data_IF_682476907074
#
_entry.id   IF_682476907074
#
_cell.length_a   1.000
_cell.length_b   1.000
_cell.length_c   1.000
_cell.angle_alpha   90.00
_cell.angle_beta   90.00
_cell.angle_gamma   90.00
#
_symmetry.space_group_name_H-M   'P 1'
#
loop_
_entity.id
_entity.type
_entity.pdbx_description
1 polymer ?
#
# COMPACT_ATOMS: atom_id res chain seq x y z
N UNK A 1 7.95 -15.31 1.37
CA UNK A 1 8.81 -14.32 1.86
C UNK A 1 8.21 -14.55 3.52
N UNK A 2 9.58 -13.19 4.53
CA UNK A 2 9.23 -13.09 5.89
C UNK A 2 8.51 -11.88 6.59
N UNK A 3 7.40 -12.02 7.07
CA UNK A 3 6.70 -11.25 8.26
C UNK A 3 7.13 -11.45 9.60
N UNK A 4 6.86 -10.71 10.09
CA UNK A 4 6.49 -10.22 12.02
C UNK A 4 6.28 -9.27 11.97
N UNK A 5 6.17 -10.05 13.46
CA UNK A 5 4.89 -8.67 14.55
C UNK A 5 4.22 -9.40 14.74
N UNK A 6 3.61 -8.90 15.97
CA UNK A 6 2.37 -9.96 16.59
C UNK A 6 1.08 -9.77 16.24
N UNK A 7 0.86 -8.75 15.33
CA UNK A 7 -0.79 -7.90 14.75
C UNK A 7 -0.85 -8.56 12.86
N UNK A 8 0.03 -8.49 12.71
CA UNK A 8 0.06 -8.56 11.15
C UNK A 8 -0.30 -10.70 11.33
N UNK A 9 0.40 -11.38 12.25
CA UNK A 9 1.02 -12.69 12.30
C UNK A 9 -0.56 -13.18 12.36
N UNK A 10 -1.20 -12.41 13.81
CA UNK A 10 -2.68 -13.13 14.00
C UNK A 10 -3.76 -13.01 12.64
N UNK A 11 -3.17 -11.59 11.98
CA UNK A 11 -4.17 -11.34 10.54
C UNK A 11 -3.88 -12.07 9.49
N UNK A 12 -2.94 -12.15 9.27
CA UNK A 12 -2.70 -13.45 8.20
C UNK A 12 -3.12 -14.75 8.83
N UNK A 13 -2.86 -15.81 9.90
CA UNK A 13 -3.41 -16.75 10.50
C UNK A 13 -5.27 -16.58 10.16
N UNK A 14 -5.51 -15.72 10.87
CA UNK A 14 -6.98 -15.74 10.46
C UNK A 14 -7.60 -15.37 9.24
N UNK A 15 -7.24 -14.53 8.61
CA UNK A 15 -7.53 -14.18 6.88
C UNK A 15 -6.82 -14.58 5.11
N UNK A 16 -5.90 -15.61 5.77
CA UNK A 16 -4.88 -15.80 4.79
C UNK A 16 -4.00 -17.14 5.40
N UNK A 17 -4.65 -17.88 5.93
CA UNK A 17 -3.70 -19.34 6.38
C UNK A 17 -3.14 -20.00 5.17
N UNK A 18 -3.60 -20.23 4.15
CA UNK A 18 -3.18 -20.75 3.27
C UNK A 18 -1.57 -20.20 2.27
N UNK A 19 -1.37 -18.94 2.34
CA UNK A 19 -0.33 -18.07 2.08
C UNK A 19 0.57 -19.10 3.33
N UNK A 20 0.22 -19.35 4.75
CA UNK A 20 1.26 -19.95 5.93
C UNK A 20 2.20 -21.00 4.90
N UNK A 21 3.58 -20.47 4.74
CA UNK A 21 4.72 -22.33 4.61
C UNK A 21 4.89 -22.52 5.68
N UNK A 22 5.67 -21.82 6.74
CA UNK A 22 6.23 -22.07 8.21
C UNK A 22 5.96 -21.15 9.17
N UNK A 23 5.93 -21.13 10.38
CA UNK A 23 5.95 -20.55 11.36
C UNK A 23 6.99 -20.57 12.41
N UNK A 24 7.51 -19.20 12.50
CA UNK A 24 8.84 -19.31 13.85
C UNK A 24 8.25 -18.31 14.94
N UNK A 25 8.65 -18.35 16.15
CA UNK A 25 8.53 -18.25 17.18
C UNK A 25 9.70 -18.34 18.27
N UNK A 26 10.09 -16.77 18.55
CA UNK A 26 10.77 -16.85 20.23
C UNK A 26 10.58 -16.71 20.96
N UNK A 27 9.53 -16.91 21.41
CA UNK A 27 8.99 -17.03 22.58
C UNK A 27 8.00 -17.73 23.21
N UNK A 28 7.61 -18.18 23.99
CA UNK A 28 6.67 -18.92 24.59
C UNK A 28 4.72 -17.62 24.44
N UNK A 29 3.91 -18.50 23.67
CA UNK A 29 2.92 -17.82 23.54
C UNK A 29 1.18 -18.87 24.50
N UNK A 30 0.61 -18.24 24.08
CA UNK A 30 -0.35 -19.11 25.24
C UNK A 30 -0.71 -20.41 24.22
N UNK A 31 -1.57 -21.57 25.06
CA UNK A 31 -1.66 -22.69 24.68
C UNK A 31 -2.90 -22.58 23.12
N UNK A 32 -3.74 -21.79 23.55
CA UNK A 32 -4.74 -21.11 22.64
C UNK A 32 -4.60 -20.97 21.53
N UNK A 33 -3.40 -20.29 21.11
CA UNK A 33 -2.90 -19.15 19.92
C UNK A 33 -1.88 -20.96 19.71
N UNK A 34 -1.19 -21.00 20.54
CA UNK A 34 -0.44 -22.50 19.49
C UNK A 34 -1.44 -23.58 19.06
N UNK A 35 -1.83 -23.92 20.05
CA UNK A 35 -3.17 -24.89 18.86
C UNK A 35 -3.90 -24.07 17.63
N UNK A 36 -4.18 -22.72 17.72
CA UNK A 36 -4.44 -22.32 16.12
C UNK A 36 -3.18 -22.44 14.95
N UNK A 37 -2.25 -22.16 15.65
CA UNK A 37 -0.83 -22.49 14.69
C UNK A 37 -0.88 -23.94 14.37
N UNK A 38 -0.89 -25.11 15.35
CA UNK A 38 -0.11 -26.70 14.84
C UNK A 38 -1.20 -26.92 13.87
N UNK A 39 -3.18 -26.67 14.16
CA UNK A 39 -3.90 -26.93 13.09
C UNK A 39 -3.87 -26.53 11.58
N UNK A 40 -2.74 -25.59 11.32
CA UNK A 40 -2.35 -25.59 10.03
C UNK A 40 -1.58 -26.70 9.25
N UNK A 41 -0.97 -27.10 9.95
CA UNK A 41 -0.23 -28.56 9.85
C UNK A 41 1.08 -27.93 8.83
N UNK A 42 1.38 -27.09 9.40
CA UNK A 42 3.00 -26.71 8.74
C UNK A 42 3.62 -26.59 9.64
N UNK A 43 5.19 -26.47 9.75
CA UNK A 43 6.60 -26.36 10.59
C UNK A 43 6.41 -25.16 11.29
N UNK A 44 6.18 -25.69 12.66
CA UNK A 44 6.70 -24.33 13.38
C UNK A 44 8.56 -24.87 14.17
N UNK A 45 8.34 -23.28 14.06
CA UNK A 45 9.68 -23.49 14.26
C UNK A 45 10.19 -22.59 15.79
N UNK A 46 11.19 -23.17 16.92
CA UNK A 46 11.32 -22.54 17.99
C UNK A 46 12.85 -21.91 17.60
N UNK A 47 12.86 -20.34 17.47
CA UNK A 47 14.20 -19.95 17.36
C UNK A 47 14.60 -18.82 18.37
N UNK A 48 16.19 -19.08 18.70
CA UNK A 48 16.55 -18.32 19.61
C UNK A 48 16.42 -16.68 19.43
N UNK A 49 16.97 -15.70 20.16
CA UNK A 49 16.98 -14.20 19.78
C UNK A 49 17.65 -13.45 18.84
N UNK A 50 19.55 -14.82 18.18
CA UNK A 50 19.89 -14.07 17.39
C UNK A 50 19.33 -14.60 16.55
N UNK A 51 18.98 -15.39 15.88
CA UNK A 51 17.77 -15.80 14.51
C UNK A 51 16.92 -15.25 14.20
N UNK A 52 16.45 -14.92 15.43
CA UNK A 52 14.80 -14.20 15.39
C UNK A 52 15.41 -12.36 15.03
N UNK A 53 16.31 -11.56 15.48
CA UNK A 53 16.82 -10.60 15.13
C UNK A 53 16.89 -10.24 13.85
N UNK A 54 18.32 -11.65 13.45
CA UNK A 54 18.54 -11.74 12.04
C UNK A 54 17.54 -12.03 10.73
N UNK A 55 16.15 -12.73 11.33
CA UNK A 55 14.70 -12.85 10.24
C UNK A 55 14.35 -11.15 10.33
N UNK A 56 14.10 -10.65 11.72
CA UNK A 56 13.56 -9.38 11.59
C UNK A 56 14.39 -8.09 10.76
N UNK A 57 15.38 -8.45 10.90
CA UNK A 57 16.84 -7.12 10.34
C UNK A 57 16.92 -6.43 11.28
N UNK A 58 16.39 -6.73 12.91
CA UNK A 58 16.92 -5.61 13.53
C UNK A 58 15.60 -5.09 14.10
N UNK A 59 13.96 -5.46 13.10
CA UNK A 59 13.09 -5.13 13.60
C UNK A 59 12.10 -5.26 14.63
N UNK A 60 11.68 -4.65 15.26
CA UNK A 60 10.20 -5.15 16.19
C UNK A 60 9.65 -6.42 15.82
N UNK A 61 10.18 -7.08 16.25
CA UNK A 61 9.60 -9.09 15.69
C UNK A 61 8.07 -9.49 16.98
N UNK A 62 8.25 -8.62 17.98
CA UNK A 62 7.42 -9.24 19.46
C UNK A 62 7.18 -10.84 19.20
N UNK A 63 8.56 -11.80 18.55
CA UNK A 63 8.56 -12.79 19.02
C UNK A 63 7.54 -13.74 17.97
N UNK A 64 6.84 -13.07 16.95
CA UNK A 64 6.28 -13.95 16.20
C UNK A 64 6.85 -13.72 14.50
N UNK A 65 6.68 -14.90 14.17
CA UNK A 65 7.36 -14.62 12.23
C UNK A 65 6.52 -15.37 11.59
N UNK A 66 6.31 -15.22 10.73
CA UNK A 66 5.55 -16.12 9.09
C UNK A 66 6.59 -15.97 8.11
N UNK A 67 6.66 -17.16 7.90
CA UNK A 67 7.30 -17.57 6.27
C UNK A 67 6.03 -17.49 5.20
N UNK A 68 5.74 -16.87 4.09
CA UNK A 68 4.47 -16.66 3.13
C UNK A 68 5.08 -17.52 1.69
N UNK A 69 4.30 -17.72 1.36
CA UNK A 69 4.47 -17.88 -0.39
C UNK A 69 4.86 -16.54 -0.75
N UNK A 70 5.58 -16.19 -2.03
CA UNK A 70 5.64 -14.92 -2.73
C UNK A 70 4.63 -14.13 -3.14
N UNK A 71 4.65 -12.76 -2.80
CA UNK A 71 3.41 -11.89 -3.20
C UNK A 71 3.42 -11.64 -5.14
N UNK A 72 2.53 -12.03 -4.70
CA UNK A 72 1.61 -11.90 -6.53
C UNK A 72 1.09 -10.86 -6.59
N UNK A 73 1.61 -9.82 -8.22
CA UNK A 73 0.84 -8.94 -8.01
C UNK A 73 0.04 -9.17 -9.10
N UNK A 74 -1.40 -8.41 -8.99
CA UNK A 74 -2.21 -8.30 -9.60
C UNK A 74 -1.78 -7.96 -11.06
N UNK A 75 -2.51 -8.57 -12.30
CA UNK A 75 -2.11 -8.08 -13.72
C UNK A 75 -2.86 -6.87 -13.96
N UNK A 76 -1.87 -5.96 -14.69
CA UNK A 76 -2.62 -4.41 -14.90
C UNK A 76 -3.53 -4.77 -15.73
N UNK A 77 -4.05 -5.41 -16.02
CA UNK A 77 -5.31 -5.87 -17.19
C UNK A 77 -6.63 -5.24 -16.22
N UNK A 78 -6.55 -6.13 -14.81
CA UNK A 78 -7.41 -5.71 -13.68
C UNK A 78 -7.88 -4.81 -13.31
N UNK A 79 -6.73 -3.61 -13.14
CA UNK A 79 -7.17 -2.10 -12.73
C UNK A 79 -7.69 -1.45 -13.96
N UNK A 80 -7.87 -1.54 -14.97
CA UNK A 80 -8.92 -0.95 -16.36
C UNK A 80 -9.98 -1.61 -16.24
N UNK A 81 -10.89 -2.34 -15.03
CA UNK A 81 -12.32 -2.77 -15.21
C UNK A 81 -12.62 -2.27 -13.82
N UNK A 82 -11.36 -1.46 -12.80
CA UNK A 82 -11.92 -0.97 -11.73
C UNK A 82 -12.06 0.90 -11.95
N UNK A 83 -13.29 1.53 -10.73
CA UNK A 83 -13.27 2.66 -10.80
C UNK A 83 -12.60 3.59 -10.02
N UNK A 84 -11.90 3.20 -8.48
CA UNK A 84 -10.84 4.24 -8.41
C UNK A 84 -9.93 3.77 -7.84
N UNK A 85 -8.36 3.60 -8.34
CA UNK A 85 -6.90 3.25 -7.80
C UNK A 85 -6.34 4.47 -7.26
N UNK A 86 -5.43 4.06 -7.09
CA UNK A 86 -4.32 4.73 -6.50
C UNK A 86 -2.84 4.59 -7.47
N UNK A 87 -2.42 5.36 -7.84
CA UNK A 87 -1.20 5.46 -8.92
C UNK A 87 -0.20 6.17 -7.46
N UNK A 88 0.76 6.08 -7.57
CA UNK A 88 2.28 5.91 -6.30
C UNK A 88 3.08 6.11 -7.32
N UNK A 89 3.48 7.66 -7.97
CA UNK A 89 4.69 7.73 -8.56
C UNK A 89 5.86 8.45 -8.28
N UNK A 90 7.21 7.29 -8.45
CA UNK A 90 7.90 7.03 -7.72
C UNK A 90 8.03 7.38 -6.42
N UNK A 91 7.31 7.00 -5.57
CA UNK A 91 7.22 6.46 -4.38
C UNK A 91 8.00 5.65 -3.49
N UNK A 92 9.38 5.25 -2.95
CA UNK A 92 9.54 4.18 -2.52
C UNK A 92 9.62 3.77 -0.94
N UNK A 93 9.43 5.19 0.12
CA UNK A 93 8.97 4.55 0.90
C UNK A 93 8.23 3.48 1.76
N UNK A 94 8.85 2.26 1.94
CA UNK A 94 7.84 1.08 2.57
C UNK A 94 6.73 1.56 3.68
N UNK A 95 6.86 2.50 4.31
CA UNK A 95 6.52 2.71 5.71
C UNK A 95 5.10 3.59 5.19
N UNK A 96 5.17 4.50 4.55
CA UNK A 96 4.66 5.10 3.56
C UNK A 96 3.60 4.53 2.19
N UNK A 97 4.17 3.43 1.76
CA UNK A 97 3.09 2.80 0.82
C UNK A 97 2.44 1.82 1.75
N UNK A 98 3.28 1.21 2.75
CA UNK A 98 2.00 0.91 3.62
C UNK A 98 0.64 1.40 4.02
N UNK A 99 0.97 2.31 4.85
CA UNK A 99 -0.19 3.20 5.51
C UNK A 99 -1.04 3.87 4.26
N UNK A 100 -0.36 4.06 3.73
CA UNK A 100 -1.73 4.33 2.20
C UNK A 100 -2.21 3.05 1.69
N UNK A 101 -1.25 2.10 1.24
CA UNK A 101 -2.29 0.95 1.30
C UNK A 101 -3.15 0.41 2.24
N UNK A 102 -3.02 0.68 3.59
CA UNK A 102 -3.78 0.32 4.91
C UNK A 102 -4.87 1.37 4.75
N UNK A 103 -4.93 2.88 4.31
CA UNK A 103 -6.01 3.62 4.67
C UNK A 103 -6.59 3.02 2.66
N UNK A 104 -6.28 3.02 1.81
CA UNK A 104 -6.68 3.05 0.57
C UNK A 104 -7.71 1.52 1.09
N UNK A 105 -7.15 0.61 1.52
CA UNK A 105 -7.87 -0.91 1.52
C UNK A 105 -9.20 -0.21 2.89
N UNK A 106 -8.90 0.16 3.72
CA UNK A 106 -10.09 0.49 4.54
C UNK A 106 -10.91 1.39 3.94
N UNK A 107 -10.53 2.23 3.16
CA UNK A 107 -11.80 3.28 2.44
C UNK A 107 -12.25 2.63 1.17
N UNK A 108 -12.08 1.30 1.11
CA UNK A 108 -12.55 0.50 -0.39
C UNK A 108 -12.09 1.43 -1.79
N UNK A 109 -10.43 1.78 -1.57
CA UNK A 109 -10.23 2.04 -2.96
C UNK A 109 -9.73 0.50 -3.31
N UNK A 110 -10.27 0.00 -5.00
CA UNK A 110 -10.06 -0.75 -5.15
C UNK A 110 -8.79 -1.25 -5.99
N UNK A 111 -7.97 -0.77 -5.65
CA UNK A 111 -6.25 -1.10 -6.35
C UNK A 111 -5.72 -0.08 -6.12
N UNK A 112 -4.00 -0.48 -5.88
CA UNK A 112 -2.92 0.62 -5.83
C UNK A 112 -1.57 0.44 -6.96
N UNK A 113 -1.30 0.92 -7.81
CA UNK A 113 -0.25 0.40 -8.30
C UNK A 113 1.03 1.91 -8.20
N UNK A 114 2.18 0.88 -7.58
CA UNK A 114 3.16 1.57 -7.59
C UNK A 114 4.18 1.74 -8.91
N UNK A 115 4.60 2.86 -9.55
CA UNK A 115 4.80 3.24 -10.66
C UNK A 115 6.34 4.23 -10.31
N UNK A 116 6.53 4.04 -11.62
CA UNK A 116 8.10 4.94 -11.92
C UNK A 116 9.26 3.84 -10.87
N UNK A 117 8.67 2.62 -10.91
CA UNK A 117 9.99 1.61 -9.92
C UNK A 117 10.01 0.33 -10.75
N UNK A 118 11.48 -0.39 -10.02
CA UNK A 118 11.24 -1.76 -10.87
C UNK A 118 11.20 -2.99 -9.89
N UNK A 119 11.73 -2.98 -8.43
CA UNK A 119 11.11 -3.70 -7.65
C UNK A 119 10.62 -2.83 -6.31
N UNK A 120 9.91 -3.04 -5.67
CA UNK A 120 9.83 -2.87 -3.74
C UNK A 120 9.45 -4.22 -3.39
N UNK A 121 10.20 -3.60 -1.90
CA UNK A 121 9.77 -4.29 -0.58
C UNK A 121 8.56 -4.85 -0.01
N UNK A 122 7.97 -5.91 -0.83
CA UNK A 122 6.50 -6.31 -0.44
C UNK A 122 6.52 -6.59 1.15
N UNK A 123 7.23 -7.86 1.30
CA UNK A 123 7.38 -8.08 2.82
C UNK A 123 7.21 -6.85 3.78
N UNK A 124 8.16 -5.59 3.85
CA UNK A 124 8.35 -4.69 4.27
C UNK A 124 6.19 -3.58 4.29
N UNK A 125 5.77 -3.77 2.82
CA UNK A 125 4.59 -3.46 2.58
C UNK A 125 3.67 -3.82 3.40
N UNK A 126 3.51 -5.18 3.34
CA UNK A 126 2.46 -6.07 3.82
C UNK A 126 2.79 -6.22 5.41
N UNK A 127 3.44 -6.09 6.35
CA UNK A 127 3.95 -5.43 7.22
C UNK A 127 3.59 -4.25 7.98
N UNK A 128 4.00 -3.16 7.31
CA UNK A 128 3.95 -1.81 7.57
C UNK A 128 2.23 -1.16 7.34
N UNK A 129 1.51 -1.76 6.15
CA UNK A 129 0.05 -2.26 6.02
C UNK A 129 -0.81 -2.89 6.66
N UNK A 130 -0.28 -3.55 8.07
CA UNK A 130 -0.93 -4.72 8.71
C UNK A 130 -1.27 -5.54 8.00
N UNK A 131 -1.27 -6.21 6.93
CA UNK A 131 -1.57 -6.70 5.91
C UNK A 131 -2.95 -6.95 4.92
N UNK A 132 -3.37 -5.35 5.46
CA UNK A 132 -4.03 -4.84 4.29
C UNK A 132 -3.65 -4.93 2.76
N UNK A 133 -2.44 -5.02 2.48
CA UNK A 133 -1.78 -5.58 1.06
C UNK A 133 -2.24 -6.18 0.25
N UNK A 134 -2.19 -7.74 1.27
CA UNK A 134 -2.90 -8.95 1.18
C UNK A 134 -4.35 -8.64 0.48
N UNK A 135 -4.96 -8.11 0.60
CA UNK A 135 -6.22 -7.89 0.27
C UNK A 135 -6.52 -6.66 -0.62
N UNK A 136 -5.44 -6.00 -1.03
CA UNK A 136 -5.65 -4.98 -1.89
C UNK A 136 -5.06 -5.38 -3.61
N UNK A 137 -5.41 -5.23 -4.19
CA UNK A 137 -4.94 -5.47 -5.99
C UNK A 137 -3.88 -4.40 -5.91
N UNK A 138 -2.49 -5.08 -6.27
CA UNK A 138 -1.46 -4.18 -6.08
C UNK A 138 -0.58 -5.01 -6.64
N UNK A 139 0.17 -3.58 -8.02
CA UNK A 139 1.18 -4.20 -8.84
C UNK A 139 2.43 -3.13 -9.39
N UNK A 140 3.24 -3.38 -9.91
CA UNK A 140 4.50 -2.68 -9.96
C UNK A 140 4.33 -1.69 -11.31
N UNK A 141 4.76 -0.84 -11.90
CA UNK A 141 4.46 -0.71 -13.32
C UNK A 141 5.98 0.50 -13.72
N UNK A 142 6.85 0.20 -14.03
CA UNK A 142 8.11 0.58 -14.79
C UNK A 142 7.84 2.32 -15.12
N UNK A 143 7.43 2.56 -16.31
CA UNK A 143 7.08 3.67 -16.34
C UNK A 143 5.69 4.75 -15.99
N UNK A 144 5.56 5.64 -15.16
CA UNK A 144 4.51 6.06 -15.08
C UNK A 144 3.54 6.78 -16.53
N UNK A 145 4.40 7.80 -17.15
CA UNK A 145 4.23 8.36 -18.13
C UNK A 145 3.27 6.95 -19.15
N UNK A 146 3.45 6.13 -19.27
CA UNK A 146 2.75 5.10 -20.09
C UNK A 146 1.83 4.90 -19.48
N UNK A 147 2.07 4.25 -18.32
CA UNK A 147 0.49 3.92 -17.31
C UNK A 147 -0.17 4.98 -17.45
N UNK A 148 -0.15 5.81 -17.67
CA UNK A 148 -1.54 7.40 -17.52
C UNK A 148 -1.98 7.14 -18.85
N UNK A 149 -1.02 7.17 -20.16
CA UNK A 149 -1.57 6.68 -21.22
C UNK A 149 -2.57 5.52 -21.06
N UNK A 150 -2.45 4.52 -20.93
CA UNK A 150 -3.35 3.23 -21.00
C UNK A 150 -4.46 3.50 -20.11
N UNK A 151 -4.36 4.10 -18.79
CA UNK A 151 -5.32 4.43 -17.87
C UNK A 151 -6.30 5.42 -18.68
N UNK A 152 -6.28 6.35 -19.14
CA UNK A 152 -6.77 7.34 -19.74
C UNK A 152 -7.62 6.69 -21.46
N UNK A 153 -6.40 5.69 -21.88
CA UNK A 153 -7.50 4.72 -22.99
C UNK A 153 -8.06 3.79 -22.47
N UNK A 154 -8.29 3.76 -21.09
CA UNK A 154 -9.18 2.69 -20.71
C UNK A 154 -10.22 3.57 -19.36
N UNK A 155 -10.33 4.65 -19.97
CA UNK A 155 -11.68 6.25 -19.85
C UNK A 155 -11.36 6.42 -17.68
N UNK A 156 -10.11 6.52 -17.71
CA UNK A 156 -9.92 7.05 -16.17
C UNK A 156 -10.12 8.46 -16.61
N UNK A 157 -10.14 9.48 -15.34
CA UNK A 157 -10.32 10.69 -15.35
C UNK A 157 -8.91 10.46 -13.92
N UNK A 158 -7.59 10.91 -14.91
CA UNK A 158 -6.27 11.25 -13.84
C UNK A 158 -6.73 12.85 -13.04
N UNK A 159 -6.31 12.53 -11.93
CA UNK A 159 -6.22 13.25 -10.40
C UNK A 159 -4.71 13.16 -10.22
N UNK A 160 -4.30 14.61 -9.92
CA UNK A 160 -2.75 14.34 -9.65
C UNK A 160 -2.89 15.17 -8.27
N UNK A 161 -2.43 14.84 -7.00
CA UNK A 161 -2.52 15.64 -5.61
C UNK A 161 -0.70 16.71 -6.15
N UNK A 162 -0.53 17.82 -5.91
CA UNK A 162 0.25 18.64 -6.14
C UNK A 162 -0.14 20.15 -5.31
N UNK A 163 0.98 20.48 -4.97
CA UNK A 163 0.74 21.47 -4.39
C UNK A 163 0.46 23.42 -4.92
N UNK A 164 0.68 23.18 -6.45
CA UNK A 164 -0.05 24.16 -7.09
C UNK A 164 -1.70 23.98 -7.70
N UNK A 165 -1.79 22.55 -7.06
CA UNK A 165 -3.62 22.10 -7.38
C UNK A 165 -4.51 23.19 -6.80
N UNK A 166 -6.10 23.18 -7.24
CA UNK A 166 -6.76 23.61 -6.87
C UNK A 166 -6.99 23.39 -5.18
N UNK A 167 -7.57 24.25 -4.33
CA UNK A 167 -7.92 23.46 -2.76
C UNK A 167 -8.69 22.85 -2.58
N UNK A 168 -9.03 21.57 -1.85
CA UNK A 168 -10.79 20.82 -2.09
C UNK A 168 -11.33 21.59 -1.44
N UNK A 169 -10.72 22.07 -0.19
CA UNK A 169 -11.47 22.96 0.58
C UNK A 169 -12.19 24.12 -0.07
N UNK A 170 -12.25 24.52 -1.57
CA UNK A 170 -12.60 25.67 -2.06
C UNK A 170 -13.50 24.97 -3.37
N UNK A 171 -12.94 23.93 -3.65
CA UNK A 171 -13.60 22.87 -5.14
C UNK A 171 -14.73 22.64 -5.06
N UNK A 172 -15.28 22.38 -3.23
CA UNK A 172 -16.13 21.72 -3.19
C UNK A 172 -16.65 20.32 -3.72
N UNK A 173 -17.89 19.88 -4.62
CA UNK A 173 -17.31 18.22 -5.04
C UNK A 173 -17.43 17.84 -6.64
N UNK A 174 -15.69 17.38 -6.75
CA UNK A 174 -15.19 17.33 -8.03
C UNK A 174 -16.98 16.42 -8.85
N UNK A 175 -17.07 16.75 -9.53
CA UNK A 175 -17.80 15.95 -10.49
C UNK A 175 -17.95 14.50 -10.80
N UNK A 176 -18.65 14.05 -10.37
CA UNK A 176 -18.71 12.46 -10.28
C UNK A 176 -18.14 11.98 -11.44
N UNK A 177 -16.67 11.86 -11.67
CA UNK A 177 -16.53 10.71 -12.68
C UNK A 177 -16.92 9.14 -12.54
N UNK A 178 -16.84 8.41 -13.72
CA UNK A 178 -16.83 6.49 -13.53
C UNK A 178 -15.88 6.30 -12.84
N UNK A 179 -14.75 6.57 -13.49
CA UNK A 179 -13.51 5.78 -12.85
C UNK A 179 -12.54 7.18 -12.75
N UNK A 180 -11.65 6.85 -12.06
CA UNK A 180 -10.67 8.21 -11.27
C UNK A 180 -9.37 6.99 -10.94
N UNK A 181 -8.36 7.91 -11.46
CA UNK A 181 -6.67 7.25 -11.03
C UNK A 181 -5.82 8.62 -10.12
N UNK A 182 -6.17 8.44 -9.04
CA UNK A 182 -5.31 9.55 -8.37
C UNK A 182 -3.78 9.30 -7.99
N UNK A 183 -2.77 9.77 -8.92
CA UNK A 183 -1.82 10.36 -8.80
C UNK A 183 -1.23 10.75 -7.43
N UNK A 184 -0.54 10.38 -6.69
CA UNK A 184 0.58 10.54 -5.37
C UNK A 184 2.09 10.27 -5.61
N UNK A 185 2.51 12.05 -5.97
CA UNK A 185 4.12 11.87 -5.85
C UNK A 185 5.12 11.75 -4.83
N UNK A 186 6.25 11.61 -5.11
CA UNK A 186 7.28 11.39 -4.29
C UNK A 186 7.32 12.32 -3.36
N UNK A 187 8.18 12.60 -1.92
CA UNK A 187 7.70 13.48 -1.35
C UNK A 187 9.23 14.89 -1.63
N UNK A 188 9.85 14.23 -2.93
CA UNK A 188 10.56 15.19 -3.19
C UNK A 188 10.65 15.64 -4.39
N UNK A 189 10.21 15.22 -5.11
CA UNK A 189 9.78 15.30 -6.76
C UNK A 189 8.46 15.73 -7.15
N UNK A 190 7.55 15.28 -6.14
CA UNK A 190 6.17 14.93 -6.65
C UNK A 190 5.96 14.54 -7.52
N UNK A 191 4.87 14.14 -8.53
CA UNK A 191 4.44 13.89 -9.85
C UNK A 191 5.51 14.11 -10.80
N UNK A 192 5.80 13.29 -11.80
CA UNK A 192 7.09 13.28 -12.49
C UNK A 192 6.09 14.39 -13.88
N UNK A 193 6.95 15.53 -13.98
CA UNK A 193 6.40 16.27 -15.20
C UNK A 193 5.95 15.65 -16.61
N UNK A 194 6.11 14.33 -16.92
CA UNK A 194 5.61 14.07 -17.89
C UNK A 194 4.00 13.64 -17.39
N UNK A 195 4.18 12.85 -16.66
CA UNK A 195 2.65 12.55 -16.16
C UNK A 195 1.68 14.10 -15.35
N UNK A 196 2.53 15.21 -14.88
CA UNK A 196 1.61 16.21 -14.82
C UNK A 196 0.65 16.85 -15.65
N UNK A 197 1.65 17.04 -16.55
CA UNK A 197 0.61 17.19 -17.94
C UNK A 197 -0.43 15.96 -18.69
N UNK A 198 -0.85 15.20 -18.01
CA UNK A 198 -1.69 14.53 -18.41
C UNK A 198 -2.73 14.21 -18.02
N UNK A 199 -2.44 14.86 -16.49
CA UNK A 199 -3.50 15.15 -15.44
C UNK A 199 -5.04 15.70 -15.96
N UNK A 200 -5.62 15.29 -15.70
CA UNK A 200 -7.33 16.04 -16.29
C UNK A 200 -7.40 17.39 -15.15
N UNK A 201 -7.42 16.81 -14.07
CA UNK A 201 -7.46 17.76 -12.55
C UNK A 201 -6.29 17.72 -11.60
N UNK A 202 -5.99 19.07 -10.95
CA UNK A 202 -4.66 18.73 -10.13
C UNK A 202 -5.48 19.75 -8.80
N UNK A 203 -5.29 18.77 -7.91
CA UNK A 203 -5.85 19.11 -6.27
C UNK A 203 -4.57 19.43 -5.44
N UNK A 204 -4.93 20.13 -4.40
CA UNK A 204 -3.92 20.26 -3.42
C UNK A 204 -5.18 20.27 -2.23
N UNK A 205 -3.98 20.30 -0.89
CA UNK A 205 -4.69 20.54 0.47
C UNK A 205 -4.09 21.86 0.93
N UNK A 206 -5.23 22.89 1.00
CA UNK A 206 -4.89 23.82 1.81
C UNK A 206 -4.28 23.59 3.18
N UNK A 207 -3.04 24.66 2.94
CA UNK A 207 -2.03 25.06 4.60
C UNK A 207 -2.59 26.05 4.97
N UNK A 208 -3.06 26.26 6.36
CA UNK A 208 -3.29 27.07 7.16
C UNK A 208 -1.67 28.29 7.39
N UNK A 209 -0.52 27.49 7.89
CA UNK A 209 0.89 27.66 8.25
C UNK A 209 1.24 27.67 7.06
N UNK A 210 3.15 28.21 7.19
CA UNK A 210 4.06 28.08 5.80
C UNK A 210 4.36 27.27 5.90
N UNK A 211 3.88 26.26 5.63
CA UNK A 211 4.45 24.61 5.31
C UNK A 211 4.33 23.75 4.39
N UNK A 212 5.23 23.42 3.61
CA UNK A 212 5.44 23.26 2.26
C UNK A 212 4.24 21.94 2.07
N UNK A 213 4.40 20.97 2.68
CA UNK A 213 3.66 19.88 2.46
C UNK A 213 3.44 18.77 3.31
N UNK A 214 2.17 17.85 3.38
CA UNK A 214 2.01 16.58 4.09
C UNK A 214 2.98 15.80 4.12
N UNK A 215 3.19 14.75 5.23
CA UNK A 215 3.47 13.53 4.48
C UNK A 215 2.73 12.99 3.50
N UNK A 216 3.10 12.15 2.77
CA UNK A 216 2.29 11.83 1.34
C UNK A 216 1.31 10.48 1.81
N UNK A 217 1.30 9.79 3.07
CA UNK A 217 0.39 9.04 3.70
C UNK A 217 -0.96 9.73 3.88
N UNK A 218 -0.06 10.86 4.56
CA UNK A 218 -1.67 11.41 5.49
C UNK A 218 -2.02 12.20 4.43
N UNK A 219 -1.54 13.09 3.58
CA UNK A 219 -2.38 13.78 2.22
C UNK A 219 -3.00 12.86 1.45
N UNK A 220 -2.61 11.34 0.86
CA UNK A 220 -3.63 9.93 0.67
C UNK A 220 -4.65 10.14 1.06
N UNK A 221 -4.72 9.95 2.51
CA UNK A 221 -5.95 9.51 3.21
C UNK A 221 -7.25 10.84 3.18
N UNK A 222 -6.25 11.94 3.61
CA UNK A 222 -7.47 13.39 3.03
C UNK A 222 -8.16 12.87 1.81
N UNK A 223 -6.75 12.97 0.66
CA UNK A 223 -7.24 12.93 -0.73
C UNK A 223 -8.61 12.06 -1.10
N UNK A 224 -8.26 10.77 -0.41
CA UNK A 224 -9.14 8.99 -0.75
C UNK A 224 -10.47 9.67 0.40
N UNK A 225 -10.55 10.30 1.52
CA UNK A 225 -11.68 10.86 1.98
C UNK A 225 -13.11 11.86 1.34
N UNK A 226 -11.95 12.95 0.69
CA UNK A 226 -12.59 13.88 0.12
C UNK A 226 -13.02 13.32 -1.27
N UNK A 227 -11.97 12.78 -2.51
CA UNK A 227 -12.64 12.01 -3.61
C UNK A 227 -13.78 11.03 -3.46
N UNK A 228 -13.67 10.39 -2.66
CA UNK A 228 -14.79 8.96 -2.86
C UNK A 228 -16.04 8.84 -2.48
N UNK A 229 -16.36 10.37 -2.06
CA UNK A 229 -17.84 10.81 -1.65
C UNK A 229 -18.90 10.43 -2.40
#
# INVERSE_FOLDING_TARGET
MIIYGKQIVLYVLEKHPELIEEVFLSKEIDKKLFTQFARLDKKIHKVDNQKAQALAKGGNHQGFFLKLEQFDYAPIKNFKNMNFILVLDGLTDVGNIGAIARTAYSMGIEGVIASNIKTINNSGIVRTSSGALLDLPFTVHPRSVDLASELIDSGFTLIGATTDGIDLKKYGKIEKTDKVALFLGSEGDGISPKVAKKLDLKVSIGMEHEFDSLNVSVAAGILIYNLKR
#
